data_IF_720395581895
#
_entry.id   IF_720395581895
#
_cell.length_a   1.000
_cell.length_b   1.000
_cell.length_c   1.000
_cell.angle_alpha   90.00
_cell.angle_beta   90.00
_cell.angle_gamma   90.00
#
_symmetry.space_group_name_H-M   'P 1'
#
loop_
_entity.id
_entity.type
_entity.pdbx_description
1 polymer ?
#
# COMPACT_ATOMS: atom_id res chain seq x y z
N UNK A 1 -6.90 -3.90 -7.74
CA UNK A 1 -6.87 -3.54 -6.44
C UNK A 1 -6.96 -1.94 -5.96
N UNK A 2 -6.94 -1.38 -4.75
CA UNK A 2 -7.02 -0.02 -4.63
C UNK A 2 -5.52 -0.42 -3.88
N UNK A 3 -4.33 0.74 -4.17
CA UNK A 3 -2.97 0.86 -3.80
C UNK A 3 -3.29 1.49 -1.94
N UNK A 4 -2.56 0.69 -1.14
CA UNK A 4 -2.60 0.93 0.47
C UNK A 4 -2.54 2.42 0.64
N UNK A 5 -2.46 3.50 1.26
CA UNK A 5 -2.80 4.61 2.19
C UNK A 5 -1.11 5.29 1.98
N UNK A 6 -1.05 6.39 2.34
CA UNK A 6 0.15 7.01 3.32
C UNK A 6 -0.47 6.94 4.33
N UNK A 7 0.13 7.05 5.53
CA UNK A 7 -0.20 7.98 7.14
C UNK A 7 0.95 9.07 7.37
N UNK A 8 0.49 10.14 7.25
CA UNK A 8 0.89 11.63 7.36
C UNK A 8 1.03 11.85 8.71
N UNK A 9 2.17 12.18 9.37
CA UNK A 9 1.85 13.77 10.42
C UNK A 9 0.64 14.38 10.35
N UNK A 10 0.11 14.83 11.17
CA UNK A 10 -0.66 16.02 11.58
C UNK A 10 -0.20 17.18 11.12
N UNK A 11 1.27 17.39 11.77
CA UNK A 11 2.35 18.25 11.76
C UNK A 11 3.00 18.40 10.13
N UNK A 12 2.64 17.53 9.06
CA UNK A 12 3.62 16.84 8.05
C UNK A 12 4.13 18.28 7.75
N UNK A 13 5.16 18.37 7.40
CA UNK A 13 5.53 19.70 5.94
C UNK A 13 5.19 19.06 4.68
N UNK A 14 4.88 20.18 3.91
CA UNK A 14 4.41 19.63 2.35
C UNK A 14 5.85 19.49 1.69
N UNK A 15 6.25 18.42 2.09
CA UNK A 15 7.42 17.65 1.35
C UNK A 15 7.69 17.00 0.80
N UNK A 16 6.57 16.18 -0.19
CA UNK A 16 6.19 15.38 -0.83
C UNK A 16 5.31 15.66 -2.00
N UNK A 17 5.31 14.39 -3.27
CA UNK A 17 3.79 14.54 -3.77
C UNK A 17 4.00 13.09 -3.80
N UNK A 18 2.50 12.54 -4.08
CA UNK A 18 1.74 11.57 -3.61
C UNK A 18 0.92 11.11 -4.67
N UNK A 19 0.45 10.08 -5.77
CA UNK A 19 -1.15 9.54 -5.77
C UNK A 19 -1.60 9.11 -4.95
N UNK A 20 -1.09 8.00 -4.05
CA UNK A 20 -1.85 7.51 -3.24
C UNK A 20 -2.68 8.54 -1.84
N UNK A 21 -3.91 8.00 -1.51
CA UNK A 21 -4.71 8.64 -0.66
C UNK A 21 -4.01 8.58 0.53
N UNK A 22 -3.37 10.07 1.17
CA UNK A 22 -2.92 10.24 2.29
C UNK A 22 -4.33 10.50 3.43
N UNK A 23 -3.63 9.83 4.63
CA UNK A 23 -4.40 9.90 5.49
C UNK A 23 -3.93 10.58 7.34
N UNK A 24 -4.97 10.80 8.47
CA UNK A 24 -3.50 11.95 9.29
C UNK A 24 -3.01 10.27 9.99
N UNK A 25 -1.59 10.00 10.91
CA UNK A 25 -1.46 8.98 11.34
C UNK A 25 -2.25 8.74 12.50
N UNK A 26 -3.16 9.71 13.20
CA UNK A 26 -3.70 9.43 14.24
C UNK A 26 -5.13 8.99 14.33
N UNK A 27 -5.62 8.80 13.20
CA UNK A 27 -7.01 8.19 12.38
C UNK A 27 -6.73 6.41 12.04
N UNK A 28 -5.64 6.60 11.82
CA UNK A 28 -4.70 5.51 11.34
C UNK A 28 -4.53 4.04 11.83
N UNK A 29 -4.96 2.95 11.52
CA UNK A 29 -5.50 1.78 11.73
C UNK A 29 -3.71 1.00 11.54
N UNK A 30 -2.99 1.31 10.81
CA UNK A 30 -1.63 1.09 10.10
C UNK A 30 -1.83 -0.46 9.35
N UNK A 31 -2.88 -0.27 9.15
CA UNK A 31 -3.51 -2.19 8.06
C UNK A 31 -3.35 -1.53 6.99
N UNK A 32 -4.53 -0.51 6.69
CA UNK A 32 -4.44 -0.25 5.05
C UNK A 32 -2.98 1.02 4.34
N UNK A 33 -1.79 1.05 5.23
CA UNK A 33 -0.95 1.99 4.81
C UNK A 33 0.25 1.14 4.25
N UNK A 34 0.96 1.77 3.32
CA UNK A 34 2.21 1.32 2.78
C UNK A 34 3.61 2.06 2.92
N UNK A 35 3.61 3.29 3.58
CA UNK A 35 4.29 4.28 4.09
C UNK A 35 3.65 5.07 5.19
N UNK A 36 5.00 5.42 5.72
CA UNK A 36 4.65 6.74 7.31
C UNK A 36 5.57 7.77 7.14
N UNK A 37 4.64 8.76 6.89
CA UNK A 37 5.76 10.24 7.06
C UNK A 37 5.57 10.79 8.33
N UNK A 38 6.76 11.15 9.36
CA UNK A 38 6.18 11.98 10.79
C UNK A 38 7.39 12.81 10.82
N UNK A 39 6.29 13.65 11.62
CA UNK A 39 7.50 14.81 12.41
C UNK A 39 8.74 14.59 13.24
N UNK A 40 9.05 15.29 13.15
CA UNK A 40 10.19 14.95 14.93
C UNK A 40 9.74 14.75 15.94
N UNK A 41 8.51 15.75 15.84
CA UNK A 41 7.72 15.87 17.32
C UNK A 41 7.07 14.58 17.54
N UNK A 42 5.93 13.79 16.80
CA UNK A 42 5.86 12.31 16.62
C UNK A 42 6.26 11.57 17.09
N UNK A 43 8.01 11.49 16.84
CA UNK A 43 8.68 10.44 17.30
C UNK A 43 9.06 10.91 18.57
N UNK A 44 9.48 12.32 18.48
CA UNK A 44 9.37 12.49 20.61
C UNK A 44 8.58 12.32 21.62
N UNK A 45 7.24 12.37 20.73
CA UNK A 45 6.16 11.82 21.59
C UNK A 45 5.46 9.93 21.42
N UNK A 46 7.13 9.55 20.70
CA UNK A 46 6.95 7.24 21.09
C UNK A 46 6.02 7.16 19.84
N UNK A 47 5.82 7.83 18.64
CA UNK A 47 4.97 7.13 17.35
C UNK A 47 5.65 6.03 16.74
N UNK A 48 7.23 6.10 16.53
CA UNK A 48 7.70 5.31 16.33
C UNK A 48 7.66 4.07 16.54
N UNK A 49 8.18 4.29 18.34
CA UNK A 49 7.63 2.80 19.22
C UNK A 49 6.37 2.01 19.10
N UNK A 50 4.88 2.59 19.13
CA UNK A 50 4.48 2.24 18.67
C UNK A 50 3.86 1.80 17.54
N UNK A 51 4.64 2.11 16.24
CA UNK A 51 4.57 1.30 15.04
C UNK A 51 5.78 0.44 14.47
N UNK A 52 6.43 0.14 16.31
CA UNK A 52 7.22 -0.90 15.58
C UNK A 52 6.81 -1.91 16.38
N UNK A 53 6.02 -1.62 17.49
CA UNK A 53 5.63 -2.97 17.85
C UNK A 53 4.43 -3.31 17.31
N UNK A 54 3.67 -2.88 16.45
CA UNK A 54 3.04 -3.17 14.92
C UNK A 54 3.73 -4.47 14.61
N UNK A 55 4.63 -4.45 14.62
CA UNK A 55 5.57 -5.67 13.88
C UNK A 55 5.26 -5.83 12.31
N UNK A 56 4.52 -4.84 11.81
CA UNK A 56 4.29 -4.63 10.70
C UNK A 56 5.20 -4.48 9.78
N UNK A 57 6.32 -3.51 10.27
CA UNK A 57 7.68 -3.24 8.96
C UNK A 57 7.12 -2.34 8.24
N UNK A 58 6.42 -1.16 8.75
CA UNK A 58 6.05 -0.26 7.89
C UNK A 58 6.97 0.63 7.47
N UNK A 59 7.55 0.47 5.84
CA UNK A 59 9.00 2.19 5.90
C UNK A 59 8.25 3.18 6.45
N UNK A 60 8.79 3.77 7.55
CA UNK A 60 9.02 5.26 7.98
C UNK A 60 10.12 6.22 7.55
N UNK A 61 9.19 7.71 6.99
CA UNK A 61 9.76 8.57 6.75
C UNK A 61 10.04 9.65 7.47
N UNK A 62 10.96 10.60 8.15
CA UNK A 62 10.38 11.84 9.27
C UNK A 62 10.48 12.65 8.28
N UNK A 63 9.69 13.66 8.39
CA UNK A 63 10.13 15.23 7.75
C UNK A 63 9.95 16.11 8.78
N UNK A 64 11.06 16.71 8.04
CA UNK A 64 11.99 18.09 8.87
C UNK A 64 11.64 19.51 8.49
N UNK A 65 12.04 20.59 9.13
CA UNK A 65 11.60 21.57 9.04
C UNK A 65 12.33 22.26 9.53
N UNK A 66 13.19 23.79 9.47
CA UNK A 66 13.74 24.78 10.17
C UNK A 66 15.50 24.15 10.08
N UNK A 67 15.98 23.65 9.82
CA UNK A 67 17.62 22.61 10.15
C UNK A 67 17.12 21.62 10.88
N UNK A 68 15.84 20.88 11.56
CA UNK A 68 15.94 19.95 12.43
C UNK A 68 17.22 19.28 11.73
N UNK A 69 17.33 18.18 12.67
CA UNK A 69 18.19 17.16 12.78
C UNK A 69 17.54 16.10 13.39
N UNK A 70 17.41 14.66 12.71
CA UNK A 70 16.87 13.99 13.41
C UNK A 70 17.66 13.31 14.05
N UNK A 71 17.87 12.81 15.45
CA UNK A 71 18.69 12.25 15.90
C UNK A 71 18.89 10.53 15.99
N UNK A 72 20.29 10.67 16.07
CA UNK A 72 21.20 9.40 15.51
C UNK A 72 20.70 8.07 15.85
N UNK A 73 19.74 7.66 17.09
CA UNK A 73 19.62 7.02 17.68
C UNK A 73 18.08 6.47 16.56
N UNK A 74 17.35 7.29 16.12
CA UNK A 74 16.31 6.97 15.19
C UNK A 74 16.79 6.60 14.06
N UNK A 75 18.18 6.62 12.94
CA UNK A 75 18.10 6.47 11.62
C UNK A 75 18.50 5.11 11.29
N UNK A 76 18.46 3.96 12.10
CA UNK A 76 18.18 2.72 12.01
C UNK A 76 17.13 1.92 12.16
N UNK A 77 15.94 2.76 12.26
CA UNK A 77 14.64 2.40 12.38
C UNK A 77 13.69 3.08 11.21
N UNK A 78 14.46 4.24 10.55
CA UNK A 78 13.69 4.83 9.28
C UNK A 78 14.30 4.74 7.97
N UNK A 79 13.36 4.46 6.88
CA UNK A 79 13.67 4.40 5.61
C UNK A 79 14.22 5.77 4.75
N UNK A 80 14.10 7.09 5.42
CA UNK A 80 14.55 7.81 4.90
C UNK A 80 14.54 9.40 5.61
N UNK A 81 14.78 10.74 5.55
CA UNK A 81 14.38 11.90 6.07
C UNK A 81 13.96 12.52 4.69
N UNK A 82 13.04 13.27 4.73
CA UNK A 82 12.66 14.62 3.97
C UNK A 82 12.71 15.98 4.58
N UNK A 83 13.74 16.93 4.01
CA UNK A 83 13.38 18.14 4.11
C UNK A 83 12.55 18.84 3.95
N UNK A 84 11.76 19.84 4.00
CA UNK A 84 10.92 20.83 3.49
C UNK A 84 11.85 21.68 2.86
N UNK A 85 11.84 21.67 1.25
CA UNK A 85 12.54 21.75 0.12
C UNK A 85 11.18 21.65 -0.68
N UNK A 86 10.63 23.03 -1.89
CA UNK A 86 10.05 22.61 -2.59
C UNK A 86 10.36 21.95 -3.92
N UNK A 87 11.82 22.55 -4.27
CA UNK A 87 12.60 21.43 -5.45
C UNK A 87 13.00 20.19 -5.11
N UNK A 88 12.60 19.25 -3.89
CA UNK A 88 12.82 18.33 -4.01
C UNK A 88 11.60 17.37 -3.85
N UNK A 89 10.32 17.78 -3.63
CA UNK A 89 9.46 17.12 -3.57
C UNK A 89 9.05 15.91 -4.28
N UNK A 90 9.14 16.24 -5.78
CA UNK A 90 9.29 14.75 -6.80
C UNK A 90 9.74 13.93 -6.56
N UNK A 91 11.47 14.24 -6.16
CA UNK A 91 12.54 13.35 -5.44
C UNK A 91 11.49 12.31 -4.45
N UNK A 92 10.83 13.03 -3.61
CA UNK A 92 11.13 12.50 -1.83
C UNK A 92 9.40 11.63 -2.42
N UNK A 93 8.83 11.74 -3.03
CA UNK A 93 7.89 11.33 -3.63
C UNK A 93 7.85 10.07 -4.44
N UNK A 94 8.89 9.96 -5.12
CA UNK A 94 9.41 8.80 -5.97
C UNK A 94 10.10 7.84 -4.74
N UNK A 95 10.49 8.26 -4.10
CA UNK A 95 11.53 7.47 -2.59
C UNK A 95 10.31 6.91 -1.60
N UNK A 96 9.30 7.63 -1.50
CA UNK A 96 7.86 7.37 -1.09
C UNK A 96 7.81 5.92 -1.76
N UNK A 97 7.16 6.06 -2.99
CA UNK A 97 6.17 5.45 -4.02
C UNK A 97 7.27 4.25 -3.96
N UNK A 98 8.40 4.41 -4.39
CA UNK A 98 9.45 2.89 -4.13
C UNK A 98 9.29 1.99 -3.01
N UNK A 99 9.63 2.73 -2.03
CA UNK A 99 9.07 1.99 -0.52
C UNK A 99 7.91 1.30 -0.02
N UNK A 100 6.76 2.16 -0.70
CA UNK A 100 5.35 2.00 -0.46
C UNK A 100 5.13 0.65 -1.20
N UNK A 101 5.79 0.40 -2.49
CA UNK A 101 5.15 -0.34 -3.77
C UNK A 101 6.04 -1.86 -3.38
N UNK A 102 7.20 -1.70 -3.22
CA UNK A 102 8.15 -2.61 -2.27
C UNK A 102 7.87 -3.37 -0.91
N UNK A 103 7.06 -2.52 -0.11
CA UNK A 103 6.47 -3.15 1.10
C UNK A 103 5.24 -3.81 0.46
N UNK A 104 4.25 -3.54 -0.08
CA UNK A 104 2.76 -3.84 -0.71
C UNK A 104 3.08 -5.40 -1.68
N UNK A 105 4.52 -5.11 -1.90
CA UNK A 105 4.68 -6.20 -3.03
C UNK A 105 5.11 -7.85 -2.07
N UNK A 106 5.84 -7.55 -0.65
CA UNK A 106 6.50 -8.48 0.20
C UNK A 106 5.16 -8.56 1.28
N UNK A 107 4.37 -7.93 1.24
CA UNK A 107 3.24 -8.16 2.20
C UNK A 107 2.05 -9.72 1.35
N UNK A 108 2.15 -9.73 0.33
CA UNK A 108 1.73 -10.70 -0.37
C UNK A 108 2.61 -11.75 -0.06
N UNK A 109 2.28 -13.34 0.62
CA UNK A 109 2.93 -14.33 0.69
C UNK A 109 2.78 -14.82 -0.53
N UNK A 110 3.99 -16.00 -1.16
CA UNK A 110 3.95 -16.63 -2.47
C UNK A 110 2.72 -17.14 -3.41
N UNK A 111 1.61 -17.69 -2.64
CA UNK A 111 0.71 -18.21 -3.55
C UNK A 111 -0.40 -16.87 -4.36
N UNK A 112 -0.45 -16.05 -2.94
CA UNK A 112 -1.45 -15.13 -2.99
C UNK A 112 -0.50 -14.18 -3.97
N UNK A 113 1.02 -14.03 -4.05
CA UNK A 113 0.97 -13.06 -5.10
C UNK A 113 0.89 -13.62 -6.79
N UNK A 114 1.56 -14.85 -6.77
CA UNK A 114 1.45 -15.76 -8.01
C UNK A 114 -0.04 -15.41 -8.47
N UNK A 115 -1.15 -16.09 -7.73
CA UNK A 115 -2.56 -15.62 -7.89
C UNK A 115 -3.03 -14.53 -8.64
N UNK A 116 -2.85 -13.23 -7.92
CA UNK A 116 -3.10 -11.92 -8.04
C UNK A 116 -2.54 -11.64 -9.46
N UNK A 117 -0.77 -11.69 -9.82
CA UNK A 117 -0.13 -11.67 -11.13
C UNK A 117 -0.91 -12.60 -12.20
N UNK A 118 -1.51 -13.95 -11.86
CA UNK A 118 -1.74 -14.52 -12.72
C UNK A 118 -3.17 -13.95 -13.30
N UNK A 119 -3.98 -13.63 -12.52
CA UNK A 119 -5.47 -13.06 -12.78
C UNK A 119 -5.21 -11.55 -13.76
N UNK A 120 -4.09 -10.52 -13.41
CA UNK A 120 -4.02 -9.42 -14.23
C UNK A 120 -3.04 -9.54 -15.28
N UNK A 121 -3.01 -10.93 -15.27
CA UNK A 121 -2.26 -11.41 -17.29
C UNK A 121 -3.29 -11.40 -18.00
N UNK A 122 -4.54 -11.70 -17.70
CA UNK A 122 -5.53 -11.39 -18.10
C UNK A 122 -5.93 -12.82 -19.09
N UNK A 123 -5.27 -13.71 -19.04
CA UNK A 123 -5.24 -15.57 -20.03
C UNK A 123 -6.66 -15.42 -19.77
N UNK A 124 -7.33 -16.23 -21.29
CA UNK A 124 -8.55 -16.91 -21.83
C UNK A 124 -8.50 -18.45 -21.69
N UNK A 125 -9.27 -18.88 -20.16
CA UNK A 125 -9.52 -20.02 -19.71
C UNK A 125 -10.05 -21.02 -20.52
N UNK A 126 -9.46 -22.23 -21.14
CA UNK A 126 -10.71 -22.86 -22.14
C UNK A 126 -10.39 -23.86 -21.47
N UNK A 127 -10.43 -23.91 -19.64
CA UNK A 127 -10.08 -25.24 -18.71
C UNK A 127 -11.78 -25.49 -17.47
N UNK A 128 -11.33 -25.98 -16.60
CA UNK A 128 -12.25 -25.77 -15.97
C UNK A 128 -11.68 -24.66 -14.88
N UNK A 129 -12.79 -23.86 -13.73
CA UNK A 129 -14.24 -23.71 -13.88
C UNK A 129 -15.11 -23.63 -15.37
N UNK A 130 -16.12 -24.21 -15.82
CA UNK A 130 -16.85 -23.90 -16.74
C UNK A 130 -17.26 -22.55 -17.07
N UNK A 131 -17.31 -21.96 -15.50
CA UNK A 131 -17.92 -20.43 -15.67
C UNK A 131 -16.59 -19.31 -16.28
N UNK A 132 -15.25 -19.50 -16.60
CA UNK A 132 -14.42 -18.98 -17.17
C UNK A 132 -14.13 -17.94 -16.67
N UNK A 133 -14.01 -17.90 -15.72
CA UNK A 133 -14.05 -16.01 -15.09
C UNK A 133 -15.14 -15.02 -14.68
N UNK A 134 -15.94 -16.17 -14.77
CA UNK A 134 -17.18 -15.94 -14.34
C UNK A 134 -18.61 -15.11 -15.98
N UNK A 135 -17.88 -15.00 -16.77
CA UNK A 135 -18.38 -14.80 -18.45
C UNK A 135 -19.16 -15.96 -18.48
N UNK A 136 -19.73 -17.05 -18.00
CA UNK A 136 -21.35 -18.23 -18.30
C UNK A 136 -22.36 -17.33 -17.68
N UNK A 137 -21.90 -16.94 -16.22
CA UNK A 137 -22.90 -16.17 -15.53
C UNK A 137 -23.64 -15.02 -15.72
N UNK A 138 -22.55 -13.66 -16.24
CA UNK A 138 -22.88 -13.01 -17.24
C UNK A 138 -24.18 -12.83 -18.37
N UNK A 139 -24.36 -14.18 -19.23
CA UNK A 139 -25.29 -14.62 -19.90
C UNK A 139 -26.87 -14.76 -19.45
N UNK A 140 -26.87 -14.62 -18.13
CA UNK A 140 -28.18 -14.83 -17.32
C UNK A 140 -28.22 -13.64 -16.40
N UNK A 141 -29.41 -13.26 -16.18
CA UNK A 141 -29.41 -11.62 -15.33
C UNK A 141 -29.72 -12.02 -14.00
N UNK A 142 -30.41 -13.30 -13.37
CA UNK A 142 -29.92 -13.76 -12.34
C UNK A 142 -28.15 -13.65 -11.82
N UNK A 143 -27.74 -14.71 -12.88
CA UNK A 143 -25.80 -14.67 -12.85
C UNK A 143 -25.08 -13.33 -12.99
N UNK A 144 -25.86 -12.39 -13.53
CA UNK A 144 -24.78 -11.48 -13.79
C UNK A 144 -25.05 -10.45 -12.48
N UNK A 145 -26.36 -10.33 -11.54
CA UNK A 145 -26.67 -9.83 -10.68
C UNK A 145 -25.71 -10.81 -9.64
N UNK A 146 -25.52 -11.37 -9.51
CA UNK A 146 -24.65 -12.67 -8.82
C UNK A 146 -22.98 -12.52 -9.33
N UNK A 147 -22.36 -11.80 -9.97
CA UNK A 147 -21.24 -11.60 -10.56
C UNK A 147 -21.15 -9.97 -10.07
N UNK A 148 -21.94 -8.81 -10.32
CA UNK A 148 -21.96 -7.82 -9.74
C UNK A 148 -21.85 -8.00 -8.38
N UNK A 149 -22.31 -8.47 -7.67
CA UNK A 149 -23.03 -9.15 -6.08
C UNK A 149 -21.59 -9.16 -5.33
N UNK A 150 -20.54 -10.35 -6.07
CA UNK A 150 -19.34 -10.97 -5.67
C UNK A 150 -17.97 -9.62 -6.15
N UNK A 151 -18.39 -9.58 -7.16
CA UNK A 151 -17.25 -8.74 -7.76
C UNK A 151 -16.55 -9.94 -8.80
N UNK A 152 -16.34 -8.98 -10.00
CA UNK A 152 -15.13 -9.99 -10.96
C UNK A 152 -14.06 -10.43 -10.46
N UNK A 153 -13.24 -9.84 -9.39
CA UNK A 153 -12.04 -10.68 -8.73
C UNK A 153 -12.04 -11.93 -8.40
N UNK A 154 -13.45 -11.99 -7.55
CA UNK A 154 -13.76 -13.36 -7.20
C UNK A 154 -13.63 -14.71 -8.07
N UNK A 155 -14.50 -14.32 -9.64
CA UNK A 155 -14.63 -15.50 -9.88
C UNK A 155 -13.25 -15.98 -10.96
N UNK A 156 -12.95 -14.83 -11.65
CA UNK A 156 -11.45 -14.43 -11.88
C UNK A 156 -10.01 -15.16 -11.50
N UNK A 157 -10.15 -15.24 -9.63
CA UNK A 157 -9.26 -16.08 -9.16
C UNK A 157 -9.78 -17.23 -8.66
N UNK A 158 -11.11 -17.83 -9.31
CA UNK A 158 -11.59 -18.96 -9.23
C UNK A 158 -11.06 -20.06 -10.67
N UNK A 159 -9.83 -20.70 -10.60
CA UNK A 159 -8.86 -21.58 -11.33
C UNK A 159 -8.33 -23.05 -10.61
N UNK A 160 -8.11 -23.80 -11.88
CA UNK A 160 -7.99 -25.10 -11.74
C UNK A 160 -6.68 -25.64 -11.83
N UNK A 161 -5.84 -27.13 -12.18
CA UNK A 161 -4.76 -27.23 -11.90
C UNK A 161 -4.17 -26.55 -13.41
N UNK A 162 -5.19 -26.64 -14.22
CA UNK A 162 -4.70 -26.45 -15.56
C UNK A 162 -4.35 -24.65 -15.87
N UNK A 163 -4.09 -24.27 -15.56
CA UNK A 163 -3.66 -22.80 -15.30
C UNK A 163 -1.92 -22.43 -14.49
#
# INVERSE_FOLDING_TARGET
>A
MSKLKIAVSDSCPDCFTTQRECIYINESRNIDVAAIVLSLNDVTCGKLDEIDATGYGIPVFIATENQERVPAEYLPRISGVFENCESRREFYGRQLETAASHYETQLRPPFFRALVDYVNQGNSAFDCPGHQGGEFFRRHPAGNQFVEYFGEALFRADLCNAD
#
